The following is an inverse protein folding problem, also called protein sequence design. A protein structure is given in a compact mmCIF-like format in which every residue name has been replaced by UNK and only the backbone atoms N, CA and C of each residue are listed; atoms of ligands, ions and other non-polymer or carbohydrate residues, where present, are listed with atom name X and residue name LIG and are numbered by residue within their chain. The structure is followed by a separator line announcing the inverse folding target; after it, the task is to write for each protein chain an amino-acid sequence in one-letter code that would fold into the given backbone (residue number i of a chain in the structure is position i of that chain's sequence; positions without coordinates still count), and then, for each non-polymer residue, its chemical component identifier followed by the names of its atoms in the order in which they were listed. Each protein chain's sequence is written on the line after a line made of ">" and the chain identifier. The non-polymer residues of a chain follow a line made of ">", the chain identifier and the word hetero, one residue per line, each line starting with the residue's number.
data_IF_293271865864
#
_entry.id   IF_293271865864
#
_cell.length_a   1.000
_cell.length_b   1.000
_cell.length_c   1.000
_cell.angle_alpha   90.00
_cell.angle_beta   90.00
_cell.angle_gamma   90.00
#
_symmetry.space_group_name_H-M   'P 1'
#
loop_
_entity.id
_entity.type
_entity.pdbx_description
1 polymer ?
#
# COMPACT_ATOMS: atom_id res chain seq x y z
N UNK A 1 -12.94 -5.95 -3.49
CA UNK A 1 -12.74 -4.84 -4.43
C UNK A 1 -13.45 -4.11 -4.54
N UNK A 2 -13.00 -2.70 -4.37
CA UNK A 2 -13.94 -1.66 -4.63
C UNK A 2 -14.44 -1.69 -5.81
N UNK A 3 -15.97 -0.63 -6.23
CA UNK A 3 -16.44 -0.37 -7.48
C UNK A 3 -15.38 0.19 -8.70
N UNK A 4 -15.80 -0.50 -9.92
CA UNK A 4 -15.02 0.16 -11.26
C UNK A 4 -14.88 1.88 -10.93
N UNK A 5 -15.91 2.53 -10.45
CA UNK A 5 -16.22 3.64 -10.53
C UNK A 5 -15.21 4.05 -9.27
N UNK A 6 -15.44 3.84 -7.94
CA UNK A 6 -14.23 4.23 -7.09
C UNK A 6 -12.81 3.83 -7.68
N UNK A 7 -12.33 2.67 -8.34
CA UNK A 7 -11.20 2.19 -8.82
C UNK A 7 -10.96 3.74 -9.74
N UNK A 8 -11.65 4.46 -10.62
CA UNK A 8 -10.96 4.94 -11.90
C UNK A 8 -10.92 6.32 -11.07
N UNK A 9 -11.89 6.85 -10.23
CA UNK A 9 -11.74 7.93 -9.35
C UNK A 9 -10.31 7.93 -8.53
N UNK A 10 -9.79 6.92 -7.89
CA UNK A 10 -8.79 6.68 -7.17
C UNK A 10 -7.88 6.56 -8.36
N UNK A 11 -7.60 6.47 -9.81
CA UNK A 11 -6.59 6.73 -10.21
C UNK A 11 -6.91 8.53 -11.09
N UNK A 12 -7.38 8.83 -11.25
CA UNK A 12 -7.35 10.01 -11.59
C UNK A 12 -6.02 10.94 -10.79
N UNK A 13 -5.64 10.25 -9.38
CA UNK A 13 -4.47 10.62 -8.29
C UNK A 13 -4.60 11.79 -8.35
N UNK A 14 -5.50 12.27 -7.83
CA UNK A 14 -6.55 13.51 -7.21
C UNK A 14 -5.50 13.96 -6.42
N UNK A 15 -5.51 15.01 -5.97
CA UNK A 15 -4.70 16.15 -4.71
C UNK A 15 -5.82 15.51 -3.54
N UNK A 16 -5.05 14.85 -2.14
CA UNK A 16 -5.20 14.91 -1.05
C UNK A 16 -6.13 16.22 -0.26
N UNK A 17 -7.03 15.21 0.35
CA UNK A 17 -7.99 16.55 1.32
C UNK A 17 -6.74 17.34 2.35
N UNK A 18 -6.88 18.94 2.08
CA UNK A 18 -6.07 19.89 2.97
C UNK A 18 -5.29 19.63 3.84
N UNK A 19 -4.11 19.73 4.15
CA UNK A 19 -3.19 19.48 5.62
C UNK A 19 -2.79 17.67 5.13
N UNK A 20 -3.44 16.81 4.22
CA UNK A 20 -2.93 15.52 4.38
C UNK A 20 -2.08 15.07 3.01
N UNK A 21 -1.61 13.83 2.88
CA UNK A 21 -0.61 13.49 1.84
C UNK A 21 -1.44 12.06 1.55
N UNK A 22 -2.06 11.62 0.02
CA UNK A 22 -2.46 10.49 -0.05
C UNK A 22 -0.78 9.34 -0.31
N UNK A 23 -1.80 8.24 -0.22
CA UNK A 23 -1.01 7.04 -0.35
C UNK A 23 -1.63 6.12 -0.77
N UNK A 24 -0.59 5.90 -1.70
CA UNK A 24 -1.03 4.39 -2.58
C UNK A 24 -0.11 3.50 -1.95
N UNK A 25 -0.81 2.22 -1.32
CA UNK A 25 0.35 0.96 -1.24
C UNK A 25 -0.33 0.15 -2.44
N UNK A 26 0.63 -0.89 -3.34
CA UNK A 26 -0.10 -1.32 -4.07
C UNK A 26 1.13 -3.05 -4.08
N UNK A 27 0.41 -4.05 -4.54
CA UNK A 27 1.23 -5.11 -5.28
C UNK A 27 0.58 -5.41 -6.73
N UNK A 28 2.20 -5.16 -7.59
CA UNK A 28 1.74 -5.76 -8.64
C UNK A 28 2.96 -6.88 -9.22
N UNK A 29 2.84 -7.85 -7.55
CA UNK A 29 3.68 -8.65 -8.60
C UNK A 29 3.08 -10.11 -8.70
N UNK A 30 3.80 -11.21 -9.67
CA UNK A 30 2.86 -12.14 -9.91
C UNK A 30 3.25 -13.47 -8.87
N UNK A 31 4.18 -12.98 -8.03
CA UNK A 31 4.93 -14.08 -7.55
C UNK A 31 3.74 -13.94 -5.97
N UNK A 32 3.68 -15.30 -5.38
CA UNK A 32 2.99 -15.58 -4.12
C UNK A 32 1.49 -15.40 -4.21
N UNK A 33 0.83 -15.84 -5.71
CA UNK A 33 -0.43 -15.54 -6.34
C UNK A 33 -1.37 -16.24 -4.72
N UNK A 34 -1.21 -16.99 -4.18
CA UNK A 34 -2.18 -17.39 -2.89
C UNK A 34 -1.71 -16.77 -1.67
N UNK A 35 -1.00 -15.77 -1.48
CA UNK A 35 -0.51 -15.44 -0.19
C UNK A 35 -1.15 -13.73 -0.51
N UNK A 36 -1.83 -13.38 0.57
CA UNK A 36 -2.55 -12.19 1.30
C UNK A 36 -1.63 -12.12 2.28
N UNK A 37 -1.17 -10.47 2.30
CA UNK A 37 -0.50 -10.19 3.39
C UNK A 37 -1.03 -8.74 3.89
N UNK A 38 -1.00 -8.31 5.31
CA UNK A 38 -2.24 -6.89 5.87
C UNK A 38 -1.00 -6.08 5.57
N UNK A 39 -1.30 -5.04 5.43
CA UNK A 39 -0.98 -3.73 5.18
C UNK A 39 -1.42 -2.65 6.44
N UNK A 40 -0.70 -2.30 7.03
CA UNK A 40 -0.73 -1.22 8.40
C UNK A 40 0.03 -0.10 7.93
N UNK A 41 -0.87 1.57 8.47
CA UNK A 41 -0.21 2.55 8.15
C UNK A 41 -0.39 3.27 9.68
N UNK A 42 0.78 3.92 10.38
CA UNK A 42 0.48 3.94 11.72
C UNK A 42 -0.06 3.02 12.91
N UNK A 43 0.03 1.80 12.70
CA UNK A 43 -0.71 0.94 13.78
C UNK A 43 -2.42 0.87 12.82
N UNK A 44 -2.44 1.57 12.50
CA UNK A 44 -3.74 1.39 11.82
C UNK A 44 -4.01 0.54 10.48
N UNK A 45 -5.22 -0.60 10.30
CA UNK A 45 -5.13 -1.11 9.13
C UNK A 45 -6.24 -0.92 7.47
N UNK A 46 -4.77 -0.96 7.08
CA UNK A 46 -5.43 -0.12 5.83
C UNK A 46 -6.03 -1.69 5.01
N UNK A 47 -5.34 -2.89 4.78
CA UNK A 47 -6.11 -4.11 4.36
C UNK A 47 -5.31 -5.13 4.06
N UNK A 48 -6.10 -6.56 4.15
CA UNK A 48 -5.25 -7.49 3.33
C UNK A 48 -5.49 -7.45 2.12
N UNK A 49 -3.74 -7.33 1.63
CA UNK A 49 -3.24 -7.21 0.53
C UNK A 49 -3.59 -8.73 -1.01
N UNK A 50 -3.87 -8.68 -2.12
CA UNK A 50 -3.90 -9.47 -2.38
C UNK A 50 -2.99 -9.19 -3.78
N UNK A 51 -2.66 -10.25 -4.94
CA UNK A 51 -2.11 -10.02 -6.05
C UNK A 51 -2.69 -8.76 -6.98
N UNK A 52 -2.05 -8.34 -8.16
CA UNK A 52 -2.57 -7.09 -8.79
C UNK A 52 -3.46 -5.97 -8.37
N UNK A 53 -3.30 -5.51 -6.81
CA UNK A 53 -4.72 -4.24 -5.92
C UNK A 53 -3.55 -3.28 -5.79
N UNK A 54 -4.33 -2.55 -5.47
CA UNK A 54 -3.68 -1.22 -4.84
C UNK A 54 -5.09 -0.54 -3.70
N UNK A 55 -4.23 -0.30 -2.68
CA UNK A 55 -5.46 0.70 -1.77
C UNK A 55 -4.72 2.13 -1.84
N UNK A 56 -5.49 2.81 -1.55
CA UNK A 56 -5.60 4.12 -1.41
C UNK A 56 -6.32 4.78 0.06
N UNK A 57 -5.57 5.42 0.26
CA UNK A 57 -5.59 5.84 2.02
C UNK A 57 -5.42 7.51 1.90
N UNK A 58 -5.46 8.43 2.90
CA UNK A 58 -4.93 9.77 3.32
C UNK A 58 -4.20 9.93 4.80
N UNK A 59 -2.85 10.26 5.25
CA UNK A 59 -1.94 10.61 6.19
C UNK A 59 -2.34 12.01 6.40
N UNK A 60 -1.49 12.18 7.16
CA UNK A 60 -1.28 13.47 7.95
C UNK A 60 0.27 14.14 7.10
N UNK A 61 0.04 15.34 6.34
CA UNK A 61 1.28 16.25 5.49
C UNK A 61 2.35 16.53 6.67
N UNK A 62 3.28 16.29 6.44
CA UNK A 62 4.34 17.09 7.74
C UNK A 62 4.91 16.43 8.72
N UNK A 63 4.69 15.17 8.38
CA UNK A 63 5.12 14.20 9.77
C UNK A 63 5.61 12.48 8.77
N UNK A 64 6.59 12.10 10.00
CA UNK A 64 6.78 10.78 9.26
C UNK A 64 5.84 9.87 9.77
N UNK A 65 5.52 8.71 8.90
CA UNK A 65 4.50 7.61 9.33
C UNK A 65 5.28 6.28 9.21
N UNK A 66 4.32 5.59 10.02
CA UNK A 66 5.35 4.32 10.20
C UNK A 66 4.41 3.28 9.03
N UNK A 67 4.82 2.46 8.19
CA UNK A 67 3.97 1.62 7.32
C UNK A 67 4.69 0.01 7.89
N UNK A 68 3.78 -0.73 7.85
CA UNK A 68 3.99 -2.21 8.24
C UNK A 68 3.51 -3.11 7.20
N UNK A 69 4.01 -4.44 7.05
CA UNK A 69 3.58 -5.28 6.53
C UNK A 69 3.74 -6.63 6.91
N UNK A 70 2.54 -7.82 7.06
CA UNK A 70 2.74 -9.13 7.63
C UNK A 70 4.18 -9.65 7.12
N UNK A 71 4.60 -10.62 7.60
CA UNK A 71 5.55 -10.95 6.59
C UNK A 71 6.20 -12.07 7.99
N UNK A 72 6.97 -13.11 7.68
CA UNK A 72 7.62 -14.02 8.37
C UNK A 72 8.74 -14.13 8.92
N UNK A 73 9.90 -13.06 8.12
CA UNK A 73 11.10 -12.89 8.35
C UNK A 73 11.07 -11.08 8.61
N UNK A 74 12.20 -10.90 9.22
CA UNK A 74 12.54 -9.67 9.89
C UNK A 74 12.04 -8.74 9.55
N UNK A 75 12.50 -7.16 10.12
CA UNK A 75 11.73 -5.78 10.27
C UNK A 75 11.10 -5.71 8.89
N UNK A 76 9.69 -6.04 8.33
CA UNK A 76 8.86 -5.38 7.44
C UNK A 76 7.95 -4.17 7.40
N UNK A 77 8.87 -2.96 8.23
CA UNK A 77 8.36 -1.93 8.41
C UNK A 77 9.19 -0.83 7.66
N UNK A 78 8.59 0.16 6.94
CA UNK A 78 9.28 1.06 6.39
C UNK A 78 8.98 2.75 7.43
N UNK A 79 9.64 3.82 7.39
CA UNK A 79 9.43 5.00 7.63
C UNK A 79 9.46 5.88 6.26
N UNK A 80 8.17 6.79 6.26
CA UNK A 80 8.09 7.89 5.24
C UNK A 80 7.59 9.10 5.46
N UNK A 81 8.39 10.05 5.64
CA UNK A 81 8.12 11.56 5.61
C UNK A 81 7.10 11.81 4.48
N UNK A 82 5.89 12.35 4.72
CA UNK A 82 4.91 12.49 3.69
C UNK A 82 5.22 14.26 4.46
N UNK A 83 4.57 14.90 3.02
CA UNK A 83 3.94 16.40 2.61
C UNK A 83 2.92 16.87 2.07
N UNK A 84 2.33 17.83 2.93
CA UNK A 84 0.60 18.36 2.43
C UNK A 84 0.47 18.21 1.05
N UNK A 85 -0.32 17.81 0.36
CA UNK A 85 -0.67 17.83 -0.95
C UNK A 85 -0.05 17.22 -1.83
N UNK A 86 0.70 15.79 -1.78
CA UNK A 86 1.37 15.08 -2.56
C UNK A 86 0.92 13.47 -2.28
N UNK A 87 0.79 13.08 -3.16
CA UNK A 87 0.70 11.71 -2.99
C UNK A 87 2.06 10.95 -3.03
N UNK A 88 2.22 10.17 -2.42
CA UNK A 88 3.20 8.97 -2.02
C UNK A 88 2.45 7.67 -2.51
N UNK A 89 3.60 6.28 -2.86
CA UNK A 89 3.43 5.54 -3.83
C UNK A 89 4.48 4.29 -3.12
N UNK A 90 3.57 3.12 -2.57
CA UNK A 90 4.80 2.28 -1.68
C UNK A 90 4.07 1.01 -2.22
N UNK A 91 5.13 0.22 -2.91
CA UNK A 91 5.28 -0.92 -3.47
C UNK A 91 5.44 -2.33 -2.42
N UNK A 92 4.81 -3.35 -2.25
CA UNK A 92 4.84 -4.63 -1.59
C UNK A 92 5.16 -5.24 -2.13
N UNK A 93 5.92 -6.08 -1.97
CA UNK A 93 6.97 -7.12 -2.73
C UNK A 93 6.83 -8.12 -2.06
N UNK A 94 6.71 -9.44 -2.00
CA UNK A 94 6.90 -11.02 -1.90
C UNK A 94 8.49 -11.12 -1.57
N UNK A 95 8.60 -12.00 -0.40
CA UNK A 95 10.09 -12.27 -0.23
C UNK A 95 9.83 -13.75 -0.28
N UNK A 96 10.68 -14.94 -1.14
CA UNK A 96 10.74 -15.60 -1.65
C UNK A 96 11.30 -16.50 -0.10
N UNK A 97 11.10 -17.23 0.71
CA UNK A 97 11.32 -18.03 1.92
C UNK A 97 11.34 -19.35 1.22
N UNK A 98 12.23 -19.92 2.12
CA UNK A 98 12.37 -21.76 1.49
C UNK A 98 11.16 -22.53 2.18
N UNK A 99 10.13 -21.89 3.02
CA UNK A 99 9.05 -22.45 4.14
C UNK A 99 7.64 -21.73 3.90
N UNK A 100 7.70 -20.49 3.65
CA UNK A 100 6.53 -19.17 3.95
C UNK A 100 6.86 -18.07 3.57
N UNK A 101 6.27 -17.22 2.81
CA UNK A 101 6.37 -16.46 2.07
C UNK A 101 5.92 -15.06 3.09
N UNK A 102 7.43 -14.18 2.86
CA UNK A 102 7.26 -13.02 3.46
C UNK A 102 7.15 -12.31 2.58
N UNK A 103 7.06 -10.91 2.87
CA UNK A 103 6.63 -9.43 2.28
C UNK A 103 7.47 -8.38 2.87
N UNK A 104 8.05 -7.26 2.04
CA UNK A 104 8.27 -6.00 2.26
C UNK A 104 7.74 -4.79 1.21
N UNK A 105 7.78 -3.64 2.12
CA UNK A 105 7.06 -2.55 1.69
C UNK A 105 8.98 -1.78 1.17
N UNK A 106 8.94 -0.83 -0.24
CA UNK A 106 9.83 0.18 -0.51
C UNK A 106 8.48 1.18 -1.24
N UNK A 107 9.16 2.43 -0.55
CA UNK A 107 8.65 3.29 -1.52
C UNK A 107 9.33 3.91 -2.90
N UNK A 108 8.27 4.18 -3.71
CA UNK A 108 8.83 4.69 -5.28
C UNK A 108 8.29 5.37 -5.71
N UNK A 109 9.01 5.68 -6.82
CA UNK A 109 8.91 7.21 -7.31
C UNK A 109 7.35 7.53 -7.71
N UNK A 110 6.85 8.82 -7.70
CA UNK A 110 5.56 9.01 -8.17
C UNK A 110 5.07 8.56 -9.69
N UNK A 111 6.31 8.80 -10.25
CA UNK A 111 6.18 8.69 -11.59
C UNK A 111 6.08 6.91 -12.30
N UNK A 112 6.17 5.77 -11.26
CA UNK A 112 6.79 4.64 -11.23
C UNK A 112 5.20 3.80 -10.59
N UNK A 113 4.59 4.68 -9.26
CA UNK A 113 3.88 4.18 -8.80
C UNK A 113 2.52 4.24 -9.55
N UNK A 114 2.29 5.79 -9.89
CA UNK A 114 1.09 5.96 -10.87
C UNK A 114 0.99 5.49 -11.87
N UNK A 115 2.24 4.74 -12.87
CA UNK A 115 2.02 3.17 -13.76
C UNK A 115 1.64 2.29 -13.87
N UNK A 116 2.31 1.67 -12.70
CA UNK A 116 1.91 0.56 -11.96
C UNK A 116 0.62 0.97 -11.50
N UNK A 117 -0.16 1.53 -10.55
CA UNK A 117 -1.42 1.98 -10.50
C UNK A 117 -2.31 2.16 -11.15
N UNK A 118 -2.08 2.08 -11.70
CA UNK A 118 -3.33 2.46 -13.20
C UNK A 118 -3.67 0.97 -13.68
N UNK A 119 -3.01 0.21 -13.75
CA UNK A 119 -3.03 -1.45 -14.34
C UNK A 119 -3.44 -1.95 -13.17
N UNK A 120 -3.76 -1.84 -12.25
CA UNK A 120 -4.17 -2.48 -10.65
C UNK A 120 -5.81 -1.99 -10.31
N UNK A 121 -6.29 -2.94 -9.56
CA UNK A 121 -7.71 -2.82 -8.69
C UNK A 121 -7.82 -1.89 -7.73
N UNK A 122 -8.35 -0.57 -7.30
CA UNK A 122 -8.70 -0.71 -6.01
C UNK A 122 -9.47 -1.67 -5.17
N UNK A 123 -8.46 -2.19 -3.78
CA UNK A 123 -9.00 -3.15 -3.00
C UNK A 123 -9.77 -2.80 -2.01
N UNK A 124 -11.06 -3.28 -1.32
CA UNK A 124 -11.63 -2.62 0.05
C UNK A 124 -10.70 -3.11 1.03
N UNK A 125 -10.06 -1.85 1.38
CA UNK A 125 -9.51 -1.80 2.75
C UNK A 125 -10.14 -1.87 4.17
N UNK A 126 -9.74 -1.85 5.47
CA UNK A 126 -10.30 -2.13 6.50
C UNK A 126 -10.67 -3.26 7.33
N UNK A 127 -10.04 -4.52 6.42
CA UNK A 127 -9.80 -5.41 7.23
C UNK A 127 -8.36 -6.22 7.17
N UNK A 128 -7.94 -6.44 8.23
CA UNK A 128 -6.39 -7.44 8.97
C UNK A 128 -6.58 -7.97 9.66
N UNK A 129 -6.22 -9.72 9.22
CA UNK A 129 -6.17 -10.85 9.93
C UNK A 129 -4.66 -10.78 11.38
N UNK A 130 -3.81 -10.06 11.56
CA UNK A 130 -2.96 -10.05 11.98
C UNK A 130 -3.03 -8.48 12.80
N UNK A 131 -1.71 -8.15 13.61
CA UNK A 131 -1.29 -6.93 14.63
C UNK A 131 -0.24 -6.34 13.94
N UNK A 132 -0.60 -5.11 13.63
CA UNK A 132 0.66 -4.14 13.41
C UNK A 132 2.06 -4.57 14.09
#
# INVERSE_FOLDING_TARGET
>A
MASKEESARAKTFAAPSAGKAGLYIYRNSFVGKALKKDIFVDGKCVGESAPDVFFRTEVAGGVMHKLDTESEFSSNTIALMTEAGRNYFVRQYIKLGVFVGGAGLEPVTEEEGKADVLKLELAKGGHCDGTP
#
